data_IF_957358900332
#
_entry.id   IF_957358900332
#
_cell.length_a   1.000
_cell.length_b   1.000
_cell.length_c   1.000
_cell.angle_alpha   90.00
_cell.angle_beta   90.00
_cell.angle_gamma   90.00
#
_symmetry.space_group_name_H-M   'P 1'
#
loop_
_entity.id
_entity.type
_entity.pdbx_description
1 polymer ?
#
# COMPACT_ATOMS: atom_id res chain seq x y z
N UNK A 1 5.59 30.44 3.00
CA UNK A 1 6.64 30.11 2.18
C UNK A 1 6.15 28.72 2.07
N UNK A 2 5.24 28.61 1.08
CA UNK A 2 4.29 27.46 0.30
C UNK A 2 5.67 26.83 -0.60
N UNK A 3 5.85 25.61 -0.63
CA UNK A 3 6.79 25.02 -1.77
C UNK A 3 6.62 23.42 -0.81
N UNK A 4 5.63 22.87 -0.37
CA UNK A 4 5.55 21.19 0.06
C UNK A 4 5.26 20.45 -1.71
N UNK A 5 6.86 20.26 -2.45
CA UNK A 5 6.80 19.46 -3.24
C UNK A 5 5.68 18.59 -3.48
N UNK A 6 5.26 18.42 -4.30
CA UNK A 6 4.39 17.73 -4.49
C UNK A 6 4.84 16.23 -4.90
N UNK A 7 6.03 15.45 -3.49
CA UNK A 7 6.49 14.47 -4.22
C UNK A 7 5.11 13.21 -4.42
N UNK A 8 5.31 12.91 -5.55
CA UNK A 8 4.03 11.92 -6.30
C UNK A 8 4.35 10.96 -5.71
N UNK A 9 3.05 10.47 -5.19
CA UNK A 9 2.51 9.23 -4.08
C UNK A 9 2.07 8.72 -4.32
N UNK A 10 2.53 7.17 -4.99
CA UNK A 10 1.19 6.09 -5.34
C UNK A 10 1.08 5.47 -3.62
N UNK A 11 -0.76 5.05 -4.03
CA UNK A 11 -1.15 4.64 -3.02
C UNK A 11 -1.73 3.32 -3.76
N UNK A 12 -1.88 2.65 -2.56
CA UNK A 12 -2.43 1.15 -3.16
C UNK A 12 -3.48 0.75 -1.55
N UNK A 13 -4.60 0.41 -2.45
CA UNK A 13 -6.04 -0.64 -1.61
C UNK A 13 -5.38 -2.23 -1.89
N UNK A 14 -4.57 -2.91 -0.53
CA UNK A 14 -5.09 -4.15 -0.78
C UNK A 14 -5.47 -4.86 0.13
N UNK A 15 -6.27 -5.86 -0.57
CA UNK A 15 -7.06 -6.81 0.03
C UNK A 15 -6.47 -8.24 0.34
N UNK A 16 -6.45 -8.44 1.60
CA UNK A 16 -5.82 -9.82 2.24
C UNK A 16 -6.64 -10.88 2.37
N UNK A 17 -6.37 -12.26 2.55
CA UNK A 17 -7.54 -12.70 3.35
C UNK A 17 -7.48 -12.92 4.77
N UNK A 18 -8.62 -13.48 4.68
CA UNK A 18 -9.32 -13.28 6.19
C UNK A 18 -8.36 -13.48 7.50
N UNK A 19 -7.84 -12.33 8.37
CA UNK A 19 -6.92 -12.41 9.70
C UNK A 19 -5.47 -12.75 9.25
N UNK A 20 -4.90 -12.39 7.65
CA UNK A 20 -3.90 -12.36 7.63
C UNK A 20 -2.92 -11.10 7.28
N UNK A 21 -3.83 -9.59 7.38
CA UNK A 21 -3.14 -8.32 7.01
C UNK A 21 -2.03 -7.98 8.11
N UNK A 22 -1.30 -8.61 9.38
CA UNK A 22 -0.04 -8.55 9.77
C UNK A 22 1.16 -9.63 8.78
N UNK A 23 0.51 -10.42 8.33
CA UNK A 23 1.48 -11.09 7.90
C UNK A 23 1.86 -10.33 6.44
N UNK A 24 0.66 -9.92 5.80
CA UNK A 24 0.82 -8.95 4.93
C UNK A 24 1.94 -7.94 4.77
N UNK A 25 1.56 -7.27 5.93
CA UNK A 25 1.90 -5.72 6.29
C UNK A 25 3.23 -6.57 7.25
N UNK A 26 4.13 -7.20 7.22
CA UNK A 26 5.42 -7.57 7.80
C UNK A 26 6.31 -8.02 6.43
N UNK A 27 5.42 -8.93 5.61
CA UNK A 27 5.81 -8.86 4.09
C UNK A 27 6.25 -7.99 3.72
N UNK A 28 5.62 -6.61 3.25
CA UNK A 28 5.66 -5.78 2.53
C UNK A 28 6.85 -4.59 3.36
N UNK A 29 6.73 -4.44 4.34
CA UNK A 29 7.50 -4.00 5.28
C UNK A 29 8.76 -4.80 5.05
N UNK A 30 9.07 -5.93 5.12
CA UNK A 30 10.33 -6.63 4.93
C UNK A 30 11.22 -5.88 3.44
N UNK A 31 9.95 -6.30 2.50
CA UNK A 31 10.69 -6.08 0.61
C UNK A 31 10.90 -4.46 0.48
N UNK A 32 9.83 -3.72 0.85
CA UNK A 32 9.56 -2.52 0.55
C UNK A 32 9.71 -1.40 1.43
N UNK A 33 10.26 -1.63 2.48
CA UNK A 33 10.45 -1.19 3.88
C UNK A 33 11.08 0.64 3.29
N UNK A 34 11.76 0.60 2.74
CA UNK A 34 12.61 2.11 2.49
C UNK A 34 12.09 2.98 1.25
N UNK A 35 10.76 2.25 0.48
CA UNK A 35 9.91 2.98 -0.30
C UNK A 35 8.51 3.56 0.15
N UNK A 36 8.33 2.96 1.45
CA UNK A 36 6.85 3.25 1.95
C UNK A 36 7.06 4.71 2.80
N UNK A 37 5.86 5.12 2.76
CA UNK A 37 5.46 6.24 3.40
C UNK A 37 4.93 5.87 4.60
N UNK A 38 3.70 5.22 4.45
CA UNK A 38 3.16 4.31 5.60
C UNK A 38 2.45 2.84 4.86
N UNK A 39 1.62 2.13 6.08
CA UNK A 39 1.01 1.44 5.87
C UNK A 39 0.09 1.27 7.36
N UNK A 40 -1.30 1.29 6.44
CA UNK A 40 -2.48 1.35 7.95
C UNK A 40 -3.21 0.07 7.49
N UNK A 41 -4.47 -0.47 8.14
CA UNK A 41 -5.58 -1.17 7.58
C UNK A 41 -6.83 -0.39 7.22
N UNK A 42 -7.54 -0.30 6.47
CA UNK A 42 -8.33 0.95 6.18
C UNK A 42 -9.77 0.38 7.10
N UNK A 43 -9.80 1.83 7.74
CA UNK A 43 -10.58 1.83 8.85
C UNK A 43 -12.41 1.47 7.99
N UNK A 44 -12.39 1.98 6.83
CA UNK A 44 -13.73 2.29 5.85
C UNK A 44 -13.59 0.94 4.83
N UNK A 45 -12.77 0.68 4.40
CA UNK A 45 -12.83 -0.94 3.92
C UNK A 45 -12.92 -1.90 4.31
N UNK A 46 -13.30 -2.01 5.84
CA UNK A 46 -13.51 -3.18 6.70
C UNK A 46 -11.94 -4.42 6.83
N UNK A 47 -12.69 -5.04 7.88
CA UNK A 47 -11.30 -6.35 7.74
C UNK A 47 -10.70 -6.90 6.88
N UNK A 48 -9.17 -6.90 6.45
CA UNK A 48 -8.81 -7.37 5.95
C UNK A 48 -8.89 -6.01 4.71
N UNK A 49 -8.50 -4.88 4.96
CA UNK A 49 -8.10 -4.19 3.89
C UNK A 49 -6.94 -3.19 4.30
N UNK A 50 -5.98 -2.85 3.29
CA UNK A 50 -4.73 -2.20 3.87
C UNK A 50 -4.66 -1.11 3.20
N UNK A 51 -4.08 0.38 3.35
CA UNK A 51 -3.93 1.25 2.23
C UNK A 51 -2.33 1.31 2.54
N UNK A 52 -1.56 1.50 1.56
CA UNK A 52 -0.25 1.95 1.20
C UNK A 52 -0.15 2.76 0.47
N UNK A 53 0.87 3.57 1.26
CA UNK A 53 1.52 4.59 0.23
C UNK A 53 3.13 4.58 0.43
N UNK A 54 3.51 4.85 -0.97
CA UNK A 54 5.21 4.97 -0.94
C UNK A 54 5.50 6.14 -2.16
N UNK A 55 6.90 6.74 -2.19
CA UNK A 55 7.57 7.33 -2.26
C UNK A 55 7.61 7.18 -3.83
N UNK A 56 7.52 6.03 -4.48
CA UNK A 56 8.18 5.42 -5.82
C UNK A 56 6.99 4.59 -5.71
N UNK A 57 6.44 3.76 -7.52
CA UNK A 57 6.18 2.95 -7.93
C UNK A 57 6.65 1.76 -7.17
N UNK A 58 5.52 0.65 -6.60
CA UNK A 58 6.06 -0.63 -6.59
C UNK A 58 5.13 -0.99 -7.56
N UNK A 59 5.05 -2.11 -8.34
CA UNK A 59 4.90 -2.70 -9.02
C UNK A 59 3.46 -3.73 -8.74
N UNK A 60 2.24 -3.56 -9.43
CA UNK A 60 0.96 -4.40 -8.44
C UNK A 60 1.43 -5.57 -8.79
N UNK A 61 2.15 -6.66 -9.70
CA UNK A 61 2.59 -7.71 -9.67
C UNK A 61 3.39 -8.63 -8.41
N UNK A 62 4.21 -7.59 -8.10
CA UNK A 62 4.84 -7.50 -7.16
C UNK A 62 4.63 -7.81 -5.62
N UNK A 63 3.48 -7.07 -5.06
CA UNK A 63 2.48 -7.20 -4.04
C UNK A 63 1.62 -8.45 -4.25
N UNK A 64 1.03 -8.32 -5.31
CA UNK A 64 -0.18 -9.57 -5.62
C UNK A 64 0.65 -11.47 -5.54
N UNK A 65 2.08 -10.78 -5.83
CA UNK A 65 2.83 -12.24 -5.18
C UNK A 65 2.83 -12.52 -3.80
N UNK A 66 2.61 -11.71 -2.83
CA UNK A 66 2.37 -12.21 -1.56
C UNK A 66 1.14 -13.40 -1.69
N UNK A 67 1.35 -14.27 -1.34
CA UNK A 67 0.52 -15.46 -1.44
C UNK A 67 -0.92 -15.24 -0.05
N UNK A 68 -1.00 -14.51 0.55
CA UNK A 68 -2.48 -13.69 1.37
C UNK A 68 -2.84 -12.82 0.94
N UNK A 69 -2.40 -11.77 -0.76
CA UNK A 69 -3.15 -10.52 -1.35
C UNK A 69 -4.16 -11.99 -1.90
N UNK A 70 -5.42 -10.91 -2.12
CA UNK A 70 -6.28 -11.26 -2.96
C UNK A 70 -6.82 -10.21 -4.07
N UNK A 71 -6.24 -8.81 -3.71
CA UNK A 71 -6.53 -8.04 -4.58
C UNK A 71 -5.31 -7.01 -4.23
N UNK A 72 -4.85 -6.46 -5.29
CA UNK A 72 -4.57 -4.88 -5.36
C UNK A 72 -5.03 -3.73 -6.28
N UNK A 73 -5.36 -2.82 -6.23
CA UNK A 73 -5.79 -1.43 -6.44
C UNK A 73 -4.82 -0.45 -6.35
N UNK A 74 -4.56 0.20 -7.47
CA UNK A 74 -3.80 1.31 -7.24
C UNK A 74 -4.30 2.65 -7.86
N UNK A 75 -4.28 3.48 -6.99
CA UNK A 75 -4.68 5.05 -7.14
C UNK A 75 -3.67 5.65 -7.59
N UNK A 76 -4.00 6.86 -7.92
CA UNK A 76 -2.92 8.27 -8.00
C UNK A 76 -2.86 9.30 -7.07
N UNK A 77 -2.40 9.24 -5.86
CA UNK A 77 -2.61 10.33 -4.96
C UNK A 77 -2.03 11.63 -5.57
N UNK A 78 -3.10 11.88 -6.24
CA UNK A 78 -2.62 13.65 -6.90
C UNK A 78 -2.30 13.48 -8.26
N UNK A 79 -2.97 14.00 -9.44
CA UNK A 79 -2.54 14.99 -10.29
C UNK A 79 -3.62 16.02 -10.21
N UNK A 80 -3.91 17.02 -9.45
CA UNK A 80 -4.60 18.32 -9.26
C UNK A 80 -3.60 19.02 -10.46
#
# INVERSE_FOLDING_TARGET
>A
MEDTEDVERYLYLIRTRPGRDEYVVATIRKYYGELLIDVETDPNGGENCLIIMAVTEIPIEAIERIGEVETVNRFSAGAQ
#
